data_IF_384764526658
#
_entry.id   IF_384764526658
#
_cell.length_a   1.000
_cell.length_b   1.000
_cell.length_c   1.000
_cell.angle_alpha   90.00
_cell.angle_beta   90.00
_cell.angle_gamma   90.00
#
_symmetry.space_group_name_H-M   'P 1'
#
loop_
_entity.id
_entity.type
_entity.pdbx_description
1 polymer ?
#
# COMPACT_ATOMS: atom_id res chain seq x y z
N UNK A 1 7.82 -8.91 17.89
CA UNK A 1 6.95 -8.46 16.95
C UNK A 1 7.31 -7.52 16.72
N UNK A 2 7.69 -7.10 15.67
CA UNK A 2 7.72 -5.87 15.77
C UNK A 2 8.17 -4.96 14.05
N UNK A 3 8.15 -5.49 12.89
CA UNK A 3 8.41 -5.41 11.91
C UNK A 3 7.19 -5.33 10.14
N UNK A 4 5.84 -4.77 10.63
CA UNK A 4 5.17 -4.36 9.78
C UNK A 4 4.54 -2.97 9.75
N UNK A 5 4.97 -1.92 9.82
CA UNK A 5 4.89 -0.78 10.10
C UNK A 5 5.00 -0.46 8.62
N UNK A 6 4.63 0.38 7.81
CA UNK A 6 5.27 1.13 6.57
C UNK A 6 4.96 2.68 7.83
N UNK A 7 6.27 2.89 7.69
CA UNK A 7 6.30 4.14 8.30
C UNK A 7 6.96 5.32 7.42
N UNK A 8 7.61 4.61 5.89
CA UNK A 8 8.19 5.83 5.44
C UNK A 8 7.41 5.86 4.22
N UNK A 9 8.26 6.50 2.77
CA UNK A 9 7.43 6.62 1.58
C UNK A 9 8.56 5.96 0.63
N UNK A 10 9.14 5.29 0.55
CA UNK A 10 10.00 4.42 0.37
C UNK A 10 9.83 2.87 0.54
N UNK A 11 9.35 2.47 1.96
CA UNK A 11 8.49 1.24 2.11
C UNK A 11 7.55 1.00 1.00
N UNK A 12 6.74 2.50 0.98
CA UNK A 12 5.13 2.43 -0.04
C UNK A 12 5.81 1.86 -0.99
N UNK A 13 6.91 3.06 -1.63
CA UNK A 13 7.05 2.87 -3.16
C UNK A 13 7.90 1.24 -3.18
N UNK A 14 8.29 0.97 -2.32
CA UNK A 14 8.73 -0.96 -2.81
C UNK A 14 7.01 -1.57 -3.06
N UNK A 15 6.49 -1.53 -1.78
CA UNK A 15 4.61 -2.02 -1.90
C UNK A 15 4.11 -1.57 -3.38
N UNK A 16 4.00 -0.63 -3.85
CA UNK A 16 3.46 -0.51 -5.23
C UNK A 16 4.00 -1.09 -6.25
N UNK A 17 5.44 -1.12 -6.27
CA UNK A 17 5.94 -2.01 -7.11
C UNK A 17 5.51 -3.23 -7.17
N UNK A 18 5.75 -4.10 -5.73
CA UNK A 18 5.20 -5.35 -5.49
C UNK A 18 3.41 -5.86 -6.35
N UNK A 19 2.51 -4.56 -5.38
CA UNK A 19 1.13 -4.49 -6.30
C UNK A 19 1.39 -4.74 -8.22
N UNK A 20 2.76 -3.95 -8.75
CA UNK A 20 2.49 -3.48 -10.12
C UNK A 20 3.23 -5.02 -10.74
N UNK A 21 3.85 -5.70 -10.26
CA UNK A 21 4.28 -6.62 -10.28
C UNK A 21 3.44 -8.04 -10.65
N UNK A 22 2.52 -8.09 -9.26
CA UNK A 22 1.23 -8.99 -9.55
C UNK A 22 0.56 -8.41 -9.73
N UNK A 23 0.11 -7.61 -10.95
CA UNK A 23 -1.07 -7.03 -11.66
C UNK A 23 -1.56 -8.42 -12.70
N UNK A 24 -0.67 -9.43 -12.93
CA UNK A 24 -1.49 -10.46 -13.95
C UNK A 24 -1.76 -11.66 -12.81
N UNK A 25 -2.00 -11.56 -11.65
CA UNK A 25 -2.35 -11.99 -10.15
C UNK A 25 -3.21 -11.54 -9.43
N UNK A 26 -4.60 -11.23 -9.92
CA UNK A 26 -5.44 -9.86 -9.77
C UNK A 26 -6.14 -10.27 -8.14
N UNK A 27 -6.35 -11.74 -7.67
CA UNK A 27 -6.00 -11.68 -6.17
C UNK A 27 -4.72 -11.09 -5.16
N UNK A 28 -4.09 -11.47 -5.90
CA UNK A 28 -2.45 -11.09 -5.21
C UNK A 28 -2.51 -9.81 -4.89
N UNK A 29 -2.49 -8.99 -6.57
CA UNK A 29 -2.83 -7.19 -6.21
C UNK A 29 -3.88 -7.00 -5.97
N UNK A 30 -4.85 -7.04 -5.32
CA UNK A 30 -6.06 -7.01 -4.22
C UNK A 30 -5.62 -6.94 -2.91
N UNK A 31 -5.09 -8.29 -2.36
CA UNK A 31 -4.67 -8.35 -1.31
C UNK A 31 -3.49 -7.64 -1.12
N UNK A 32 -2.59 -7.42 -1.72
CA UNK A 32 -1.36 -6.35 -1.71
C UNK A 32 -1.45 -5.02 -1.74
N UNK A 33 -2.90 -4.41 -1.96
CA UNK A 33 -3.54 -3.01 -1.78
C UNK A 33 -3.90 -2.82 -0.81
N UNK A 34 -5.13 -3.63 -0.12
CA UNK A 34 -5.64 -3.80 0.89
C UNK A 34 -4.89 -3.87 2.37
N UNK A 35 -3.42 -4.34 2.12
CA UNK A 35 -2.50 -4.67 3.23
C UNK A 35 -1.86 -2.99 3.43
N UNK A 36 -1.73 -2.94 1.91
CA UNK A 36 -0.79 -1.60 1.89
C UNK A 36 -1.37 -0.65 2.92
N UNK A 37 -2.71 -0.05 2.38
CA UNK A 37 -3.63 0.56 3.32
C UNK A 37 -4.29 0.88 4.44
N UNK A 38 -4.23 -0.87 4.97
CA UNK A 38 -4.43 -0.97 6.52
C UNK A 38 -3.23 -1.05 7.16
N UNK A 39 -2.55 -0.89 6.58
CA UNK A 39 -0.69 -0.81 6.98
C UNK A 39 -0.11 1.05 7.39
N UNK A 40 -1.04 1.50 6.54
CA UNK A 40 -0.83 2.94 6.23
C UNK A 40 -1.74 3.36 7.54
N UNK A 41 -3.09 2.95 7.60
CA UNK A 41 -3.98 3.63 8.27
C UNK A 41 -3.81 3.35 9.76
N UNK A 42 -2.96 2.42 10.18
CA UNK A 42 -3.06 1.70 11.24
C UNK A 42 -1.45 2.45 12.20
N UNK A 43 -0.74 3.15 10.79
CA UNK A 43 0.42 3.57 11.24
C UNK A 43 0.16 5.18 11.38
N UNK A 44 -0.61 5.55 11.20
CA UNK A 44 -1.41 7.04 11.20
C UNK A 44 -1.70 6.92 12.51
N UNK A 45 -2.96 6.43 12.85
CA UNK A 45 -3.56 6.04 13.79
C UNK A 45 -2.53 5.78 15.10
N UNK A 46 -1.64 5.02 15.10
CA UNK A 46 -0.89 4.70 16.22
C UNK A 46 0.32 6.14 16.44
N UNK A 47 0.54 6.58 15.56
CA UNK A 47 1.27 8.08 15.60
C UNK A 47 2.52 7.93 15.04
N UNK A 48 3.12 6.57 14.48
CA UNK A 48 4.04 6.21 13.88
C UNK A 48 4.89 6.12 12.52
N UNK A 49 3.44 6.83 11.52
CA UNK A 49 3.60 7.31 10.46
C UNK A 49 4.61 8.83 10.38
N UNK A 50 5.83 9.05 9.68
CA UNK A 50 6.87 9.97 9.60
C UNK A 50 5.75 11.10 8.97
N UNK A 51 5.73 10.93 7.99
CA UNK A 51 4.72 11.72 7.06
C UNK A 51 3.68 11.29 6.27
N UNK A 52 2.63 11.50 7.12
CA UNK A 52 1.15 10.75 6.48
C UNK A 52 0.94 11.12 5.08
N UNK A 53 1.00 12.04 4.71
CA UNK A 53 1.13 13.26 3.19
C UNK A 53 1.52 12.14 2.59
N UNK A 54 2.77 12.36 2.65
CA UNK A 54 3.53 11.52 1.45
C UNK A 54 3.56 10.05 1.24
N UNK A 55 3.13 9.39 2.48
CA UNK A 55 2.72 8.16 2.11
C UNK A 55 1.34 8.17 1.58
N UNK A 56 0.60 8.29 2.11
CA UNK A 56 -0.84 8.65 1.33
C UNK A 56 -0.65 9.08 -0.32
N UNK A 57 0.19 9.51 -0.73
CA UNK A 57 -0.14 10.55 -1.81
C UNK A 57 0.86 9.53 -2.59
N UNK A 58 1.86 8.81 -2.08
CA UNK A 58 3.02 7.41 -2.74
C UNK A 58 1.67 6.23 -3.06
N UNK A 59 1.03 6.05 -1.79
CA UNK A 59 -0.35 4.83 -1.58
C UNK A 59 -1.54 4.83 -2.76
N UNK A 60 -1.81 5.73 -2.83
CA UNK A 60 -2.92 6.37 -4.15
C UNK A 60 -2.87 5.86 -5.27
N UNK A 61 -1.56 5.68 -5.83
CA UNK A 61 -0.25 5.39 -7.37
C UNK A 61 -0.98 4.35 -7.53
N UNK A 62 -1.31 3.23 -6.43
CA UNK A 62 -1.45 1.90 -6.92
C UNK A 62 -2.93 1.90 -7.80
N UNK A 63 -3.89 2.88 -7.77
CA UNK A 63 -4.99 3.45 -8.51
C UNK A 63 -4.81 3.29 -10.00
N UNK A 64 -3.23 3.54 -10.33
CA UNK A 64 -2.99 3.91 -12.05
C UNK A 64 -2.48 2.63 -12.49
N UNK A 65 -2.86 1.49 -11.33
CA UNK A 65 -1.63 -0.06 -12.03
C UNK A 65 -3.47 -0.39 -12.74
N UNK A 66 -2.90 -1.05 -13.85
CA UNK A 66 -3.88 -1.87 -14.53
C UNK A 66 -3.81 -3.44 -13.93
N UNK A 67 -5.27 -3.34 -13.72
CA UNK A 67 -5.71 -4.96 -13.07
C UNK A 67 -7.51 -4.76 -12.99
N UNK A 68 -8.08 -5.91 -13.27
CA UNK A 68 -8.94 -5.68 -13.33
C UNK A 68 -9.91 -5.57 -11.52
N UNK A 69 -10.70 -4.63 -11.04
CA UNK A 69 -11.32 -4.43 -9.78
C UNK A 69 -12.39 -4.84 -9.91
N UNK A 70 -12.45 -5.36 -9.64
CA UNK A 70 -13.94 -6.30 -9.01
C UNK A 70 -14.32 -5.45 -7.77
N UNK A 71 -15.74 -4.40 -8.39
CA UNK A 71 -16.43 -3.63 -7.22
C UNK A 71 -17.04 -4.63 -6.00
N UNK A 72 -15.94 -4.15 -4.96
CA UNK A 72 -16.82 -4.61 -3.34
C UNK A 72 -17.88 -4.62 -3.83
#
# INVERSE_FOLDING_TARGET
MENYKIKRVNEVKKWVDSIKDSRRDFEAAHVLEDELYLKILRGIAAGTCEDPQQVAKEAIKTQDINFPRYCA
#
